data_IF_983652500767
#
_entry.id   IF_983652500767
#
_cell.length_a   1.000
_cell.length_b   1.000
_cell.length_c   1.000
_cell.angle_alpha   90.00
_cell.angle_beta   90.00
_cell.angle_gamma   90.00
#
_symmetry.space_group_name_H-M   'P 1'
#
loop_
_entity.id
_entity.type
_entity.pdbx_description
1 polymer ?
#
# COMPACT_ATOMS: atom_id res chain seq x y z
N UNK A 1 -58.67 -18.35 17.52
CA UNK A 1 -57.29 -18.58 17.80
C UNK A 1 -57.06 -18.60 15.87
N UNK A 2 -56.20 -17.90 15.96
CA UNK A 2 -55.64 -17.72 14.73
C UNK A 2 -54.56 -16.43 14.43
N UNK A 3 -53.59 -16.32 13.60
CA UNK A 3 -52.47 -15.12 13.36
C UNK A 3 -51.47 -14.72 13.88
N UNK A 4 -50.35 -15.87 14.20
CA UNK A 4 -48.95 -15.23 14.21
C UNK A 4 -48.03 -16.51 13.30
N UNK A 5 -48.14 -16.39 11.99
CA UNK A 5 -47.57 -17.03 11.04
C UNK A 5 -47.40 -16.42 9.84
N UNK A 6 -47.74 -15.71 9.64
CA UNK A 6 -47.66 -14.54 8.52
C UNK A 6 -46.22 -13.73 8.17
N UNK A 7 -46.11 -12.86 9.60
CA UNK A 7 -45.19 -11.65 9.14
C UNK A 7 -43.86 -12.54 8.98
N UNK A 8 -42.98 -13.39 9.35
CA UNK A 8 -41.71 -13.46 9.53
C UNK A 8 -40.96 -14.22 8.18
N UNK A 9 -42.35 -14.29 6.68
CA UNK A 9 -41.89 -14.73 5.79
C UNK A 9 -41.58 -13.61 5.07
N UNK A 10 -42.49 -12.52 4.88
CA UNK A 10 -42.62 -11.19 4.32
C UNK A 10 -41.25 -10.28 4.70
N UNK A 11 -41.01 -10.72 5.61
CA UNK A 11 -39.71 -9.51 5.87
C UNK A 11 -38.58 -10.30 5.22
N UNK A 12 -37.89 -11.81 5.39
CA UNK A 12 -37.25 -12.81 4.33
C UNK A 12 -37.21 -12.37 2.89
N UNK A 13 -38.63 -11.95 2.73
CA UNK A 13 -38.50 -12.04 1.19
C UNK A 13 -38.35 -10.96 0.69
N UNK A 14 -38.47 -9.48 1.81
CA UNK A 14 -37.86 -8.38 1.29
C UNK A 14 -36.28 -7.83 1.42
N UNK A 15 -35.97 -8.38 2.14
CA UNK A 15 -34.55 -8.57 2.33
C UNK A 15 -34.34 -9.05 1.76
N UNK A 16 -34.47 -10.71 0.78
CA UNK A 16 -33.51 -11.10 -0.18
C UNK A 16 -33.85 -10.21 -1.61
N UNK A 17 -35.00 -9.78 -1.69
CA UNK A 17 -35.11 -8.78 -2.99
C UNK A 17 -34.44 -7.68 -2.61
N UNK A 18 -33.72 -7.08 -1.70
CA UNK A 18 -33.21 -5.91 -1.56
C UNK A 18 -31.82 -6.00 -1.75
N UNK A 19 -31.31 -7.45 -0.95
CA UNK A 19 -29.91 -7.82 -1.42
C UNK A 19 -29.29 -7.82 -2.51
N UNK A 20 -30.93 -8.62 -3.22
CA UNK A 20 -30.24 -8.92 -4.85
C UNK A 20 -30.20 -7.69 -5.70
N UNK A 21 -31.25 -6.93 -5.24
CA UNK A 21 -30.87 -5.59 -6.28
C UNK A 21 -29.52 -4.51 -6.03
N UNK A 22 -28.92 -4.48 -4.43
CA UNK A 22 -27.66 -4.05 -3.95
C UNK A 22 -26.14 -4.72 -4.98
N UNK A 23 -26.61 -5.93 -5.24
CA UNK A 23 -25.47 -7.11 -5.59
C UNK A 23 -26.03 -7.10 -7.14
N UNK A 24 -26.57 -7.07 -7.36
CA UNK A 24 -27.03 -6.55 -9.20
C UNK A 24 -26.35 -5.36 -9.35
N UNK A 25 -26.54 -3.97 -8.60
CA UNK A 25 -26.22 -2.79 -9.25
C UNK A 25 -24.68 -2.54 -8.17
N UNK A 26 -23.77 -3.48 -7.43
CA UNK A 26 -22.43 -3.73 -6.96
C UNK A 26 -21.59 -4.28 -8.24
N UNK A 27 -22.39 -5.46 -8.86
CA UNK A 27 -21.63 -6.75 -10.07
C UNK A 27 -22.09 -5.46 -11.08
N UNK A 28 -23.16 -4.29 -11.34
CA UNK A 28 -23.25 -3.65 -12.88
C UNK A 28 -22.42 -2.34 -12.76
N UNK A 29 -21.66 -2.09 -11.77
CA UNK A 29 -20.60 -0.84 -11.62
C UNK A 29 -19.44 -1.54 -11.92
N UNK A 30 -19.16 -2.73 -11.20
CA UNK A 30 -18.02 -3.27 -11.82
C UNK A 30 -17.85 -4.31 -12.75
N UNK A 31 -19.55 -4.13 -13.59
CA UNK A 31 -19.33 -4.90 -15.10
C UNK A 31 -19.18 -3.66 -16.02
N UNK A 32 -19.27 -2.89 -15.92
CA UNK A 32 -19.43 -1.87 -16.90
C UNK A 32 -18.46 -0.99 -16.77
N UNK A 33 -17.64 -0.83 -15.75
CA UNK A 33 -16.26 0.35 -16.05
C UNK A 33 -17.20 1.96 -16.19
N UNK A 34 -17.92 1.70 -15.22
CA UNK A 34 -18.69 3.04 -15.41
C UNK A 34 -19.00 3.61 -14.05
N UNK A 35 -18.03 4.29 -13.29
CA UNK A 35 -17.49 5.32 -12.51
C UNK A 35 -16.74 6.05 -12.64
N UNK A 36 -15.76 5.98 -13.41
CA UNK A 36 -14.77 6.68 -13.65
C UNK A 36 -14.59 7.93 -14.85
N UNK A 37 -15.86 7.85 -15.21
CA UNK A 37 -15.42 8.70 -16.33
C UNK A 37 -15.89 10.53 -16.47
N UNK A 38 -16.66 10.67 -15.22
CA UNK A 38 -17.00 12.09 -14.43
C UNK A 38 -15.74 12.50 -13.77
N UNK A 39 -14.95 11.72 -13.17
CA UNK A 39 -13.54 12.24 -12.34
C UNK A 39 -12.26 12.44 -13.41
N UNK A 40 -12.01 11.31 -14.35
CA UNK A 40 -11.15 11.15 -15.46
C UNK A 40 -11.03 12.24 -15.95
N UNK A 41 -11.94 13.36 -16.63
CA UNK A 41 -11.77 14.07 -17.83
C UNK A 41 -11.57 15.67 -17.15
N UNK A 42 -11.52 15.81 -15.75
CA UNK A 42 -10.94 16.99 -15.08
C UNK A 42 -9.96 16.43 -14.37
N UNK A 43 -8.72 15.46 -14.68
CA UNK A 43 -7.61 14.93 -14.41
C UNK A 43 -6.67 15.43 -15.66
N UNK A 44 -6.85 15.08 -16.85
CA UNK A 44 -6.27 15.38 -18.07
C UNK A 44 -5.33 16.65 -17.87
N UNK A 45 -5.86 17.71 -17.34
CA UNK A 45 -5.76 19.37 -17.67
C UNK A 45 -5.10 19.94 -16.50
N UNK A 46 -4.57 19.49 -15.26
CA UNK A 46 -4.26 20.00 -14.01
C UNK A 46 -2.88 20.71 -14.23
N UNK A 47 -2.77 22.24 -14.07
CA UNK A 47 -1.70 23.16 -13.76
C UNK A 47 -1.35 22.91 -13.11
N UNK A 48 0.24 22.97 -12.76
CA UNK A 48 1.56 23.34 -11.93
C UNK A 48 1.16 23.56 -10.55
N UNK A 49 0.28 24.15 -10.28
CA UNK A 49 -0.36 24.90 -8.98
C UNK A 49 -1.41 23.72 -8.15
N UNK A 50 -2.35 23.25 -8.98
CA UNK A 50 -2.88 22.03 -8.54
C UNK A 50 -2.12 20.88 -8.25
N UNK A 51 -0.94 20.22 -8.52
CA UNK A 51 -0.38 19.21 -8.27
C UNK A 51 0.46 19.66 -7.06
N UNK A 52 1.15 20.83 -6.89
CA UNK A 52 1.99 21.29 -5.55
C UNK A 52 1.54 20.91 -4.81
N UNK A 53 -0.28 21.65 -4.56
CA UNK A 53 -0.84 21.38 -3.13
C UNK A 53 -1.55 19.43 -2.88
N UNK A 54 -1.51 19.01 -4.34
CA UNK A 54 -1.64 17.21 -3.99
C UNK A 54 -0.50 16.80 -3.50
N UNK A 55 0.75 17.21 -3.95
CA UNK A 55 1.62 16.52 -3.14
C UNK A 55 1.69 16.40 -1.76
N UNK A 56 2.07 18.45 -1.19
CA UNK A 56 1.79 18.70 0.00
C UNK A 56 1.11 17.48 0.96
N UNK A 57 -0.17 17.38 -0.09
CA UNK A 57 -1.16 16.33 0.91
C UNK A 57 -0.68 15.29 1.11
N UNK A 58 0.21 14.80 0.17
CA UNK A 58 0.62 13.49 0.22
C UNK A 58 1.77 13.16 0.67
N UNK A 59 2.48 14.70 1.33
CA UNK A 59 3.66 14.25 2.19
C UNK A 59 2.54 13.96 3.87
N UNK A 60 1.41 14.83 4.40
CA UNK A 60 0.41 14.73 5.29
C UNK A 60 -0.83 13.72 5.35
N UNK A 61 -0.44 12.60 5.91
CA UNK A 61 -1.34 11.37 5.69
C UNK A 61 -2.58 11.83 6.87
N UNK A 62 -2.35 12.98 7.50
CA UNK A 62 -3.69 13.20 7.98
C UNK A 62 -4.35 14.11 7.87
N UNK A 63 -4.02 14.31 6.25
CA UNK A 63 -4.68 15.42 5.40
C UNK A 63 -6.30 14.85 4.94
N UNK A 64 -7.19 15.74 5.48
CA UNK A 64 -8.55 14.99 4.88
C UNK A 64 -8.63 14.92 3.50
N UNK A 65 -7.69 14.93 2.74
CA UNK A 65 -7.93 14.62 1.06
C UNK A 65 -6.73 13.85 0.59
N UNK A 66 -6.10 13.34 1.92
CA UNK A 66 -4.64 12.78 1.60
C UNK A 66 -5.03 11.09 0.66
N UNK A 67 -6.56 10.01 0.92
CA UNK A 67 -6.75 9.56 0.46
C UNK A 67 -7.17 9.76 -1.44
N UNK A 68 -7.78 10.90 -1.48
CA UNK A 68 -8.14 11.07 -2.89
C UNK A 68 -7.03 11.50 -3.32
N UNK A 69 -5.98 12.37 -3.16
CA UNK A 69 -4.60 12.69 -3.74
C UNK A 69 -3.76 11.81 -4.24
N UNK A 70 -3.69 11.15 -3.21
CA UNK A 70 -2.73 9.56 -3.41
C UNK A 70 -4.07 8.96 -4.61
N UNK A 71 -5.12 8.40 -4.85
CA UNK A 71 -5.75 7.57 -5.58
C UNK A 71 -5.93 8.86 -7.09
N UNK A 72 -5.76 10.08 -7.22
CA UNK A 72 -5.72 10.48 -8.15
C UNK A 72 -3.82 10.82 -8.50
N UNK A 73 -2.94 10.64 -7.51
CA UNK A 73 -1.96 10.76 -7.92
C UNK A 73 -1.53 9.28 -8.76
N UNK A 74 -1.76 8.07 -7.71
CA UNK A 74 -1.59 6.88 -8.38
C UNK A 74 -2.00 6.47 -9.91
N UNK A 75 -2.75 6.98 -10.57
CA UNK A 75 -3.55 6.92 -11.94
C UNK A 75 -2.64 7.67 -12.85
N UNK A 76 -1.59 8.86 -12.17
CA UNK A 76 -1.45 9.50 -12.98
C UNK A 76 -0.83 9.13 -14.30
N UNK A 77 -0.74 9.86 -15.61
CA UNK A 77 -0.33 9.15 -16.85
C UNK A 77 1.08 9.79 -16.97
N UNK A 78 2.07 9.52 -18.07
CA UNK A 78 3.64 8.91 -17.95
C UNK A 78 3.79 10.84 -18.48
N UNK A 79 2.89 11.77 -19.42
CA UNK A 79 2.78 12.64 -19.80
C UNK A 79 2.86 13.49 -19.01
N UNK A 80 2.99 13.61 -17.49
CA UNK A 80 2.84 14.19 -16.24
C UNK A 80 4.72 13.49 -15.71
N UNK A 81 4.78 13.21 -16.10
CA UNK A 81 6.37 12.41 -15.41
C UNK A 81 7.00 13.83 -14.72
N UNK A 82 7.64 14.75 -15.62
CA UNK A 82 8.46 15.71 -15.75
C UNK A 82 7.40 16.70 -14.48
N UNK A 83 6.37 16.78 -14.31
CA UNK A 83 5.90 17.66 -13.98
C UNK A 83 6.23 16.91 -11.92
N UNK A 84 6.39 15.69 -11.77
CA UNK A 84 6.79 15.09 -10.74
C UNK A 84 7.77 14.60 -10.56
N UNK A 85 9.09 14.98 -11.51
CA UNK A 85 10.77 14.73 -11.48
C UNK A 85 10.81 16.27 -10.78
N UNK A 86 10.11 17.50 -11.72
CA UNK A 86 10.41 18.66 -10.70
C UNK A 86 10.05 18.68 -9.64
N UNK A 87 8.71 18.18 -8.97
CA UNK A 87 8.48 18.73 -7.21
C UNK A 87 9.61 17.45 -6.58
N UNK A 88 10.22 16.80 -6.88
CA UNK A 88 11.31 15.92 -6.46
C UNK A 88 12.40 17.16 -5.97
N UNK A 89 12.61 17.93 -7.07
CA UNK A 89 14.18 18.88 -6.61
C UNK A 89 12.71 20.52 -5.99
N UNK A 90 12.15 20.98 -5.83
CA UNK A 90 11.41 21.51 -5.07
C UNK A 90 11.88 22.06 -3.78
N UNK A 91 12.12 23.49 -3.58
CA UNK A 91 12.62 24.04 -2.25
C UNK A 91 11.51 23.67 -1.33
N UNK A 92 10.06 23.55 -1.37
CA UNK A 92 9.13 23.07 -0.59
C UNK A 92 9.21 22.03 -0.66
N UNK A 93 9.63 21.16 0.78
CA UNK A 93 9.86 19.94 1.72
C UNK A 93 8.75 18.97 1.35
N UNK A 94 7.99 19.37 2.02
CA UNK A 94 6.66 18.40 1.39
C UNK A 94 5.80 17.95 0.38
N UNK A 95 6.09 19.08 -0.79
CA UNK A 95 6.45 18.71 -2.47
C UNK A 95 7.11 18.02 -2.63
N UNK A 96 8.46 17.73 -1.88
CA UNK A 96 9.89 17.23 -2.68
C UNK A 96 8.94 15.98 -1.90
N UNK A 97 8.90 15.58 -0.59
CA UNK A 97 8.58 14.31 0.30
C UNK A 97 7.10 13.74 -0.48
N UNK A 98 5.84 14.62 -1.03
CA UNK A 98 5.18 14.00 -1.85
C UNK A 98 5.39 13.31 -3.50
N UNK A 99 6.27 14.11 -3.66
CA UNK A 99 6.48 13.36 -5.15
C UNK A 99 7.45 12.52 -5.00
N UNK A 100 8.47 12.14 -3.82
CA UNK A 100 9.23 11.12 -3.56
C UNK A 100 8.27 9.63 -3.09
N UNK A 101 7.40 9.72 -2.69
CA UNK A 101 6.32 8.70 -1.94
C UNK A 101 5.96 8.56 -3.39
N UNK A 102 5.00 9.72 -3.98
CA UNK A 102 4.35 9.15 -5.52
C UNK A 102 5.19 8.06 -5.82
N UNK A 103 6.51 9.01 -6.61
CA UNK A 103 7.41 7.83 -7.91
C UNK A 103 7.52 6.23 -7.69
N UNK A 104 8.08 6.16 -5.58
CA UNK A 104 7.60 4.73 -5.45
C UNK A 104 6.15 4.07 -5.24
N UNK A 105 5.50 4.40 -5.02
CA UNK A 105 4.30 3.85 -5.09
C UNK A 105 3.93 3.72 -6.73
N UNK A 106 3.89 4.73 -7.63
CA UNK A 106 3.72 4.25 -8.89
C UNK A 106 5.02 3.05 -9.36
N UNK A 107 6.18 3.07 -9.00
CA UNK A 107 7.16 2.21 -9.17
C UNK A 107 7.66 1.86 -10.93
N UNK A 108 7.29 3.20 -11.65
CA UNK A 108 8.41 3.91 -12.75
C UNK A 108 9.42 3.27 -12.26
N UNK A 109 10.19 2.65 -13.53
CA UNK A 109 12.01 2.48 -13.49
C UNK A 109 12.45 3.51 -13.54
N UNK A 110 12.06 4.72 -14.75
CA UNK A 110 12.58 5.65 -15.24
C UNK A 110 12.43 6.63 -14.42
N UNK A 111 11.29 7.32 -13.68
CA UNK A 111 10.90 7.73 -12.61
C UNK A 111 11.82 7.24 -11.19
N UNK A 112 12.20 6.10 -10.70
CA UNK A 112 12.57 5.51 -9.62
C UNK A 112 13.89 5.99 -10.21
N UNK A 113 14.93 5.70 -11.66
CA UNK A 113 16.17 5.74 -11.86
C UNK A 113 16.72 7.72 -11.87
N UNK A 114 15.69 8.38 -12.03
CA UNK A 114 16.06 9.53 -11.92
C UNK A 114 16.25 10.56 -10.88
N UNK A 115 14.65 9.39 -9.87
CA UNK A 115 15.18 10.11 -8.11
C UNK A 115 16.26 9.33 -7.68
N UNK A 116 16.74 8.78 -8.03
CA UNK A 116 18.18 8.04 -7.43
C UNK A 116 19.43 8.98 -7.74
N UNK A 117 19.22 9.66 -9.48
CA UNK A 117 20.26 10.57 -9.50
C UNK A 117 20.55 11.62 -8.90
N UNK A 118 19.21 12.41 -8.67
CA UNK A 118 19.02 13.34 -7.64
C UNK A 118 19.18 13.39 -6.53
N UNK A 119 19.50 12.44 -6.19
CA UNK A 119 19.70 11.55 -4.59
C UNK A 119 20.94 11.33 -4.03
N UNK A 120 21.75 11.94 -5.42
CA UNK A 120 23.74 11.79 -5.51
C UNK A 120 24.17 12.29 -3.59
N UNK A 121 23.66 13.19 -2.87
CA UNK A 121 24.47 13.85 -1.68
C UNK A 121 23.10 14.00 -0.78
N UNK A 122 22.69 12.73 -0.32
CA UNK A 122 21.96 11.56 0.54
C UNK A 122 20.40 12.70 0.44
N UNK A 123 19.54 11.58 0.03
CA UNK A 123 17.91 12.03 -0.03
C UNK A 123 17.53 10.46 0.95
N UNK A 124 16.60 11.27 2.58
CA UNK A 124 15.80 10.09 3.21
C UNK A 124 14.84 10.01 2.20
N UNK A 125 14.83 8.57 1.45
CA UNK A 125 13.81 8.62 0.94
C UNK A 125 12.74 8.21 1.85
N UNK A 126 11.40 8.85 1.39
CA UNK A 126 10.36 9.01 1.82
C UNK A 126 9.04 7.71 1.20
N UNK A 127 8.31 7.00 1.65
CA UNK A 127 7.11 6.48 1.44
C UNK A 127 7.46 4.86 1.47
N UNK A 128 6.90 4.28 -0.17
CA UNK A 128 7.01 2.72 -0.16
C UNK A 128 8.37 2.02 -0.31
N UNK A 129 8.73 0.95 0.13
CA UNK A 129 9.97 0.38 -0.62
C UNK A 129 9.37 -0.92 -1.90
N UNK A 130 9.69 -0.51 -3.20
CA UNK A 130 9.31 -0.98 -4.20
C UNK A 130 10.26 -2.25 -4.23
N UNK A 131 9.50 -3.52 -4.36
CA UNK A 131 10.29 -4.63 -4.91
C UNK A 131 10.53 -4.89 -6.65
N UNK A 132 11.84 -5.23 -7.24
CA UNK A 132 12.35 -6.25 -6.57
C UNK A 132 13.67 -4.70 -5.56
N UNK A 133 14.32 -4.57 -4.70
CA UNK A 133 14.82 -3.38 -3.92
C UNK A 133 15.68 -2.82 -4.99
N UNK A 134 15.63 -1.45 -4.76
CA UNK A 134 16.77 -0.36 -5.68
C UNK A 134 17.91 -0.59 -5.05
N UNK A 135 18.98 -0.49 -5.53
CA UNK A 135 20.66 -0.75 -4.66
C UNK A 135 20.40 0.48 -3.72
N UNK A 136 19.63 1.72 -3.79
CA UNK A 136 19.28 2.82 -2.73
C UNK A 136 18.92 2.39 -1.54
N UNK A 137 18.09 1.50 -2.02
CA UNK A 137 17.27 0.35 -0.66
C UNK A 137 18.28 -0.22 -0.06
N UNK A 138 18.81 -0.88 -0.56
CA UNK A 138 20.25 -1.48 -0.04
C UNK A 138 20.82 -0.65 0.43
N UNK A 139 21.41 -0.07 0.28
CA UNK A 139 22.34 1.25 0.86
C UNK A 139 21.69 1.53 2.19
N UNK A 140 20.71 2.05 2.12
CA UNK A 140 20.12 2.72 3.26
C UNK A 140 19.59 1.69 4.55
N UNK A 141 18.99 0.41 3.90
CA UNK A 141 19.03 -0.72 4.98
C UNK A 141 20.40 -1.38 5.55
N UNK A 142 21.39 -1.24 4.88
CA UNK A 142 22.68 -1.45 5.09
C UNK A 142 23.47 0.01 6.06
N UNK A 143 23.06 0.82 6.06
CA UNK A 143 23.54 1.77 6.69
C UNK A 143 22.80 1.72 8.10
N UNK A 144 20.79 1.43 7.96
CA UNK A 144 20.85 1.17 8.94
C UNK A 144 21.14 0.15 9.87
N UNK A 145 21.48 -0.81 9.39
CA UNK A 145 22.13 -1.98 10.24
C UNK A 145 23.02 -1.75 10.57
N UNK A 146 24.13 -1.43 9.60
CA UNK A 146 25.62 -0.82 10.34
C UNK A 146 25.89 -0.17 11.41
N UNK A 147 24.92 1.29 11.62
CA UNK A 147 24.30 1.38 12.84
C UNK A 147 24.32 1.19 13.71
N UNK A 148 24.14 -0.08 13.95
CA UNK A 148 24.48 -0.92 14.94
C UNK A 148 23.02 -1.10 16.04
N UNK A 149 22.02 -0.57 15.34
CA UNK A 149 20.45 -0.41 16.46
C UNK A 149 19.72 -0.84 15.67
N UNK A 150 19.10 -2.13 15.18
CA UNK A 150 18.42 -2.69 14.91
C UNK A 150 17.38 -3.00 15.89
N UNK A 151 17.93 -2.06 16.99
CA UNK A 151 17.20 -2.62 18.25
C UNK A 151 15.86 -1.18 18.19
N UNK A 152 16.83 0.29 17.58
CA UNK A 152 15.66 1.40 17.36
C UNK A 152 15.08 1.35 16.10
N UNK A 153 14.71 0.08 15.35
CA UNK A 153 13.64 0.42 14.25
C UNK A 153 12.71 0.72 14.82
N UNK A 154 11.40 1.17 14.23
CA UNK A 154 10.75 2.02 14.95
C UNK A 154 9.43 1.10 13.51
N UNK A 155 8.14 1.67 13.89
CA UNK A 155 7.22 1.13 13.00
C UNK A 155 7.42 1.60 11.74
N UNK A 156 7.46 2.74 11.22
CA UNK A 156 8.11 3.14 9.85
C UNK A 156 9.03 2.62 9.49
N UNK A 157 10.13 2.02 10.26
CA UNK A 157 11.11 1.07 9.26
C UNK A 157 10.81 -0.42 9.22
N UNK A 158 9.85 -1.10 9.36
CA UNK A 158 8.87 -2.08 9.07
C UNK A 158 8.77 -2.21 7.45
N UNK A 159 8.76 -1.04 6.91
CA UNK A 159 8.87 -1.21 5.23
C UNK A 159 9.83 -1.69 4.96
N UNK A 160 10.99 -1.78 5.34
CA UNK A 160 12.04 -2.47 4.93
C UNK A 160 12.11 -4.22 5.27
N UNK A 161 11.19 -4.13 6.25
CA UNK A 161 11.28 -5.79 6.91
C UNK A 161 10.56 -6.26 5.77
N UNK A 162 9.24 -5.72 5.67
CA UNK A 162 8.25 -6.67 4.65
C UNK A 162 9.58 -6.31 3.57
N UNK A 163 9.97 -5.39 2.71
CA UNK A 163 10.35 -5.26 1.41
C UNK A 163 11.75 -6.53 1.70
N UNK A 164 12.30 -6.80 2.22
CA UNK A 164 13.42 -7.74 2.73
C UNK A 164 12.74 -9.50 2.68
N UNK A 165 11.57 -9.39 3.38
CA UNK A 165 10.75 -10.25 3.02
C UNK A 165 10.42 -10.97 1.69
N UNK A 166 9.82 -9.86 0.91
CA UNK A 166 9.56 -9.95 -0.26
C UNK A 166 10.37 -9.93 -1.64
N UNK A 167 11.72 -9.58 -1.17
CA UNK A 167 12.66 -9.44 -2.04
C UNK A 167 13.47 -10.89 -1.91
N UNK A 168 13.34 -11.67 -2.75
CA UNK A 168 13.83 -13.43 -3.14
C UNK A 168 15.15 -13.33 -3.69
N UNK A 169 16.08 -11.68 -3.43
CA UNK A 169 17.67 -11.88 -4.25
C UNK A 169 18.54 -12.36 -3.40
N UNK A 170 19.58 -12.81 -3.75
CA UNK A 170 20.92 -12.69 -2.35
C UNK A 170 21.04 -11.83 -1.14
N UNK A 171 21.25 -10.65 -2.00
CA UNK A 171 21.14 -9.43 -1.45
C UNK A 171 20.59 -9.24 -0.43
N UNK A 172 18.95 -9.63 -0.87
CA UNK A 172 18.18 -9.27 0.16
C UNK A 172 17.73 -9.96 1.51
N UNK A 173 18.45 -11.48 1.10
CA UNK A 173 18.27 -12.18 1.92
C UNK A 173 19.57 -12.53 3.12
N UNK A 174 20.49 -11.87 2.48
CA UNK A 174 21.82 -11.71 3.11
C UNK A 174 21.80 -10.45 4.48
N UNK A 175 20.49 -9.10 4.11
CA UNK A 175 20.41 -8.55 4.52
C UNK A 175 19.54 -8.86 5.62
N UNK A 176 17.82 -9.70 5.35
CA UNK A 176 17.33 -10.26 6.25
C UNK A 176 17.97 -10.66 7.34
N UNK A 177 18.76 -11.26 6.90
CA UNK A 177 19.51 -12.93 8.06
C UNK A 177 20.01 -11.59 9.15
N UNK A 178 21.00 -10.63 8.83
CA UNK A 178 21.44 -9.68 9.21
C UNK A 178 20.83 -9.02 10.27
N UNK A 179 19.13 -8.23 9.88
CA UNK A 179 18.35 -8.12 10.44
C UNK A 179 17.50 -8.71 11.61
N UNK A 180 17.58 -10.05 11.22
CA UNK A 180 16.49 -11.22 11.63
C UNK A 180 17.24 -11.74 13.10
N UNK A 181 19.13 -11.62 12.83
CA UNK A 181 19.73 -11.34 14.10
C UNK A 181 20.18 -10.49 14.80
N UNK A 182 19.79 -9.39 14.45
CA UNK A 182 20.25 -8.08 15.54
C UNK A 182 18.89 -7.72 16.06
N UNK A 183 17.28 -8.35 15.77
CA UNK A 183 16.23 -8.38 16.88
C UNK A 183 15.93 -9.20 17.47
N UNK A 184 16.78 -10.31 17.67
CA UNK A 184 16.80 -11.70 18.68
C UNK A 184 17.71 -11.03 19.69
N UNK A 185 19.07 -10.07 19.22
CA UNK A 185 19.53 -9.59 20.75
C UNK A 185 18.74 -8.24 21.12
N UNK A 186 17.67 -7.50 20.82
CA UNK A 186 16.82 -6.71 21.00
C UNK A 186 15.56 -7.34 21.78
N UNK A 187 15.87 -7.22 23.14
CA UNK A 187 15.06 -7.23 24.20
C UNK A 187 13.89 -6.57 24.73
N UNK A 188 14.39 -5.24 24.32
CA UNK A 188 13.33 -4.14 24.33
C UNK A 188 12.41 -3.91 22.92
N UNK A 189 12.55 -4.38 21.74
CA UNK A 189 12.13 -3.76 20.42
C UNK A 189 11.28 -4.99 20.45
N UNK A 190 10.16 -4.81 20.82
CA UNK A 190 8.69 -5.35 20.50
C UNK A 190 8.13 -5.62 19.42
N UNK A 191 8.20 -4.35 18.76
CA UNK A 191 7.44 -4.18 17.33
C UNK A 191 7.94 -4.92 16.23
N UNK A 192 9.45 -4.90 16.17
CA UNK A 192 10.29 -5.68 14.97
C UNK A 192 10.24 -7.15 15.40
N UNK A 193 10.53 -7.84 16.28
CA UNK A 193 10.44 -9.06 16.79
C UNK A 193 8.92 -9.72 16.71
N UNK A 194 8.30 -8.95 17.06
CA UNK A 194 6.57 -9.34 16.58
C UNK A 194 6.33 -9.78 15.09
N UNK A 195 6.76 -8.55 14.40
CA UNK A 195 6.73 -8.24 13.01
C UNK A 195 7.11 -9.54 12.22
N UNK A 196 8.35 -9.85 12.70
CA UNK A 196 9.49 -10.92 12.30
C UNK A 196 8.80 -12.04 12.33
N UNK A 197 7.99 -12.43 13.70
CA UNK A 197 7.37 -13.35 14.23
C UNK A 197 6.12 -13.84 13.44
N UNK A 198 5.55 -12.89 13.54
CA UNK A 198 4.18 -12.75 12.43
C UNK A 198 4.55 -13.17 10.93
N UNK A 199 5.42 -12.84 10.49
CA UNK A 199 5.60 -13.11 9.01
C UNK A 199 5.91 -14.43 8.89
N UNK A 200 7.05 -14.85 9.85
CA UNK A 200 7.48 -16.60 9.63
C UNK A 200 6.23 -17.48 10.13
N UNK A 201 5.29 -17.44 10.96
CA UNK A 201 4.22 -18.04 11.77
C UNK A 201 2.95 -17.74 10.79
N UNK A 202 2.98 -17.11 9.54
CA UNK A 202 1.84 -16.93 8.30
C UNK A 202 2.71 -17.53 7.23
N UNK A 203 2.07 -18.32 6.68
CA UNK A 203 1.87 -18.94 5.48
C UNK A 203 1.52 -17.86 4.38
N UNK A 204 2.08 -17.66 2.89
CA UNK A 204 1.53 -16.95 1.65
C UNK A 204 2.66 -15.87 1.50
N UNK A 205 3.75 -15.96 1.51
CA UNK A 205 5.10 -15.50 0.99
C UNK A 205 5.66 -15.61 -0.44
N UNK A 206 4.80 -16.73 -1.19
CA UNK A 206 5.85 -17.49 -2.14
C UNK A 206 4.63 -17.68 -2.98
N UNK A 207 3.45 -16.84 -3.23
CA UNK A 207 2.55 -17.33 -4.24
C UNK A 207 2.35 -15.95 -4.82
N UNK A 208 2.52 -16.27 -6.08
CA UNK A 208 1.14 -15.15 -7.26
C UNK A 208 0.31 -15.73 -7.02
N UNK A 209 -1.02 -14.67 -6.61
CA UNK A 209 -2.10 -14.90 -6.02
C UNK A 209 -3.00 -14.33 -7.85
N UNK A 210 -4.52 -14.80 -7.62
CA UNK A 210 -5.25 -14.10 -8.71
C UNK A 210 -5.91 -13.00 -7.88
N UNK A 211 -5.90 -11.80 -8.42
CA UNK A 211 -7.00 -10.54 -8.14
C UNK A 211 -7.98 -11.12 -8.44
N UNK A 212 -8.99 -11.96 -8.49
CA UNK A 212 -10.37 -12.20 -9.15
C UNK A 212 -11.12 -11.51 -8.40
N UNK A 213 -10.88 -10.39 -8.01
CA UNK A 213 -11.91 -9.15 -7.66
C UNK A 213 -12.31 -9.21 -6.40
N UNK A 214 -11.66 -10.41 -5.43
CA UNK A 214 -11.90 -10.59 -3.87
C UNK A 214 -11.38 -9.37 -3.10
N UNK A 215 -11.55 -8.34 -2.19
CA UNK A 215 -10.86 -8.57 -0.93
C UNK A 215 -10.22 -9.44 -0.05
N UNK A 216 -11.53 -10.44 -0.25
CA UNK A 216 -10.98 -11.84 0.37
C UNK A 216 -9.74 -12.65 -0.37
N UNK A 217 -9.53 -12.71 -1.22
CA UNK A 217 -7.59 -12.96 -2.05
C UNK A 217 -7.04 -11.93 -1.43
N UNK A 218 -7.01 -10.44 -1.51
CA UNK A 218 -6.26 -9.69 -0.84
C UNK A 218 -5.84 -10.24 0.65
N UNK A 219 -6.70 -9.75 1.47
CA UNK A 219 -6.65 -10.82 2.94
C UNK A 219 -6.23 -11.97 3.04
N UNK A 220 -6.62 -12.93 2.09
CA UNK A 220 -5.51 -14.15 2.63
C UNK A 220 -4.00 -14.23 2.25
N UNK A 221 -3.53 -13.30 1.24
CA UNK A 221 -2.21 -12.98 1.30
C UNK A 221 -1.28 -12.49 2.04
N UNK A 222 -2.46 -11.48 3.49
CA UNK A 222 -1.65 -10.15 3.95
C UNK A 222 -0.96 -10.95 5.25
N UNK A 223 0.25 -11.84 4.60
CA UNK A 223 1.51 -12.15 5.35
C UNK A 223 1.89 -11.51 6.79
N UNK A 224 1.72 -10.45 6.91
CA UNK A 224 2.59 -9.53 7.80
C UNK A 224 1.12 -9.29 9.30
N UNK A 225 -0.05 -9.84 9.15
CA UNK A 225 -1.27 -9.82 10.25
C UNK A 225 -0.67 -11.15 10.46
N UNK A 226 -1.36 -11.11 11.90
CA UNK A 226 -1.71 -12.91 12.37
C UNK A 226 -3.21 -13.13 11.90
N UNK A 227 -3.24 -14.01 12.10
CA UNK A 227 -4.75 -14.39 11.65
C UNK A 227 -5.95 -13.90 12.10
N UNK A 228 -6.30 -13.59 13.09
CA UNK A 228 -7.26 -12.78 13.94
C UNK A 228 -7.46 -11.39 13.04
N UNK A 229 -6.41 -10.74 13.02
CA UNK A 229 -6.23 -9.40 11.98
C UNK A 229 -6.44 -9.64 10.97
N UNK A 230 -6.05 -10.59 10.21
CA UNK A 230 -6.54 -10.64 9.07
C UNK A 230 -8.29 -10.65 8.49
N UNK A 231 -8.72 -11.28 9.88
CA UNK A 231 -10.13 -11.19 9.54
C UNK A 231 -11.30 -10.36 9.96
N UNK A 232 -10.28 -9.38 10.91
CA UNK A 232 -10.85 -8.05 11.34
C UNK A 232 -10.67 -6.99 10.37
N UNK A 233 -9.46 -6.83 9.80
CA UNK A 233 -9.55 -5.84 8.59
C UNK A 233 -9.97 -5.92 7.62
N UNK A 234 -10.44 -4.98 7.60
CA UNK A 234 -10.99 -3.63 6.64
C UNK A 234 -10.19 -3.29 5.40
N UNK A 235 -10.42 -3.96 4.02
CA UNK A 235 -9.41 -3.69 3.18
C UNK A 235 -10.52 -2.83 1.49
N UNK A 236 -9.34 -1.86 1.45
CA UNK A 236 -10.66 -1.11 0.59
C UNK A 236 -9.64 -1.11 -0.62
N UNK A 237 -10.15 -0.92 -1.82
CA UNK A 237 -9.66 -1.12 -3.15
C UNK A 237 -9.24 0.60 -3.66
N UNK A 238 -7.97 1.17 -3.21
CA UNK A 238 -7.99 2.66 -3.94
C UNK A 238 -7.93 3.09 -5.38
N UNK A 239 -7.47 1.75 -6.41
CA UNK A 239 -7.30 1.65 -7.71
C UNK A 239 -6.35 1.34 -8.20
N UNK A 240 -5.93 1.11 -9.37
CA UNK A 240 -4.81 0.85 -10.45
C UNK A 240 -4.19 2.05 -10.84
N UNK A 241 -2.89 2.25 -11.26
CA UNK A 241 -2.20 2.95 -11.82
C UNK A 241 -2.51 3.09 -12.97
N UNK A 242 -1.99 4.08 -13.95
CA UNK A 242 -2.17 4.45 -15.06
C UNK A 242 -2.35 3.03 -16.32
N UNK A 243 -1.21 2.00 -16.21
CA UNK A 243 -0.68 1.46 -17.08
C UNK A 243 -1.74 0.18 -16.21
N UNK A 244 -2.41 0.36 -15.55
CA UNK A 244 -3.03 -1.23 -15.04
C UNK A 244 -2.06 -2.19 -14.57
N UNK A 245 -1.37 -1.99 -14.76
CA UNK A 245 -0.09 -3.18 -13.84
C UNK A 245 0.18 -3.15 -12.41
N UNK A 246 -0.71 -1.92 -11.64
CA UNK A 246 -0.32 -2.15 -10.27
C UNK A 246 -1.80 -2.12 -9.46
N UNK A 247 -2.01 -2.63 -8.05
CA UNK A 247 -3.35 -2.28 -7.75
C UNK A 247 -3.03 -1.55 -6.32
N UNK A 248 -3.65 -0.53 -5.50
CA UNK A 248 -3.47 -0.11 -4.56
C UNK A 248 -4.60 -0.23 -3.69
N UNK A 249 -4.05 -1.35 -2.58
CA UNK A 249 -5.34 -1.18 -1.46
C UNK A 249 -4.54 -0.41 -0.32
N UNK A 250 -5.62 0.11 0.67
CA UNK A 250 -5.68 0.29 1.87
C UNK A 250 -6.22 -0.67 2.76
N UNK A 251 -5.43 -0.98 3.99
CA UNK A 251 -6.18 -1.91 4.93
C UNK A 251 -5.75 -1.09 6.10
N UNK A 252 -6.97 -1.44 6.95
CA UNK A 252 -6.90 -0.94 8.00
C UNK A 252 -7.03 -2.28 9.35
N UNK A 253 -5.95 -1.94 9.92
CA UNK A 253 -5.98 -3.46 10.93
C UNK A 253 -6.69 -2.33 12.19
N UNK A 254 -7.90 -2.88 12.45
CA UNK A 254 -8.17 -2.68 14.09
C UNK A 254 -8.06 -2.93 15.16
N UNK A 255 -7.66 -3.16 16.04
CA UNK A 255 -6.85 -3.78 17.39
C UNK A 255 -7.70 -3.38 18.13
N UNK A 256 -8.72 -3.08 17.99
CA UNK A 256 -10.18 -2.42 19.56
C UNK A 256 -10.19 -0.92 19.40
N UNK A 257 -10.22 -0.53 20.95
CA UNK A 257 -11.20 0.73 20.84
C UNK A 257 -9.91 2.16 21.04
N UNK A 258 -8.86 1.32 21.43
CA UNK A 258 -7.58 2.19 21.18
C UNK A 258 -6.34 1.95 20.16
N UNK A 259 -6.02 0.92 19.02
CA UNK A 259 -4.88 0.70 18.14
C UNK A 259 -5.68 0.48 16.95
N UNK A 260 -5.29 1.50 16.08
CA UNK A 260 -5.65 1.23 14.69
C UNK A 260 -4.28 1.73 13.21
N UNK A 261 -4.15 0.75 13.10
CA UNK A 261 -3.08 0.98 12.04
C UNK A 261 -3.54 0.53 10.52
N UNK A 262 -2.90 1.77 9.64
CA UNK A 262 -3.18 1.84 8.12
C UNK A 262 -1.96 1.52 7.52
N UNK A 263 -2.29 0.47 6.33
CA UNK A 263 -1.24 -0.45 5.81
C UNK A 263 -1.22 -0.01 4.41
N UNK A 264 -0.66 0.67 3.73
CA UNK A 264 -0.89 0.34 2.23
C UNK A 264 -0.29 -0.84 1.66
N UNK A 265 -1.05 -1.54 0.94
CA UNK A 265 -0.44 -2.46 -0.12
C UNK A 265 -0.26 -2.17 -1.60
N UNK A 266 0.62 -2.09 -2.58
CA UNK A 266 0.41 -2.33 -3.76
C UNK A 266 0.90 -3.60 -3.94
N UNK A 267 0.00 -4.35 -5.00
CA UNK A 267 0.37 -5.47 -5.87
C UNK A 267 0.79 -5.10 -7.27
N UNK A 268 1.95 -5.92 -7.77
CA UNK A 268 1.96 -5.62 -9.16
C UNK A 268 1.75 -6.64 -9.88
N UNK A 269 1.19 -6.60 -11.32
CA UNK A 269 0.65 -7.88 -12.05
C UNK A 269 1.97 -8.23 -12.75
N UNK A 270 2.34 -9.51 -12.49
CA UNK A 270 3.02 -10.31 -13.08
C UNK A 270 2.88 -10.87 -14.38
N UNK A 271 1.46 -11.50 -14.80
CA UNK A 271 1.02 -12.31 -16.10
C UNK A 271 -0.27 -11.62 -16.41
N UNK A 272 -1.26 -11.96 -17.12
CA UNK A 272 -2.85 -11.72 -17.24
C UNK A 272 -3.66 -12.38 -16.15
N UNK A 273 -3.13 -12.74 -15.15
CA UNK A 273 -4.17 -13.58 -14.11
C UNK A 273 -3.33 -13.11 -12.37
N UNK A 274 -2.14 -13.07 -12.64
CA UNK A 274 -1.21 -13.44 -11.46
C UNK A 274 -1.10 -12.06 -10.79
N UNK A 275 -0.95 -11.62 -9.51
CA UNK A 275 -0.72 -10.54 -9.03
C UNK A 275 0.52 -11.07 -7.94
N UNK A 276 1.66 -9.87 -7.84
CA UNK A 276 2.69 -10.21 -6.59
C UNK A 276 2.64 -8.93 -5.72
N UNK A 277 3.03 -8.87 -4.54
CA UNK A 277 3.33 -8.09 -3.59
C UNK A 277 4.37 -7.01 -4.34
N UNK A 278 3.99 -5.60 -4.19
CA UNK A 278 4.89 -4.51 -4.98
C UNK A 278 5.74 -3.73 -3.92
N UNK A 279 4.93 -3.48 -2.89
CA UNK A 279 5.48 -3.02 -1.33
C UNK A 279 4.40 -3.08 -0.51
N UNK A 280 4.66 -2.44 0.57
CA UNK A 280 4.20 -2.70 1.80
C UNK A 280 4.60 -1.53 2.89
N UNK A 281 3.65 -1.13 3.13
CA UNK A 281 3.93 0.34 4.01
C UNK A 281 3.16 0.48 4.87
N UNK A 282 3.29 0.70 6.09
CA UNK A 282 2.71 1.17 7.32
C UNK A 282 2.66 2.91 7.05
N UNK A 283 1.41 3.49 6.94
CA UNK A 283 1.29 4.95 7.21
C UNK A 283 1.37 5.32 8.28
N UNK A 284 -0.33 4.51 9.09
CA UNK A 284 -0.53 5.22 10.44
C UNK A 284 -0.69 4.39 11.51
N UNK A 285 -0.04 4.55 12.94
CA UNK A 285 -0.86 3.82 13.86
C UNK A 285 -1.08 4.64 15.14
N UNK A 286 -2.45 4.47 15.23
CA UNK A 286 -3.03 5.13 16.54
C UNK A 286 -3.28 4.46 17.84
#
# INVERSE_FOLDING_TARGET
>A
MATICGRREEVAIHMSRYLNKTLALAALCITLGITNSLGQSKLTNRNNRELSTVFSDLANFHSATYEQSLRALFSLPPSQFDSVLNAVTSSNLDESDGAQRLIRYLGDRELLSKLVENCKTRCLLSGPVPIPLHPLDYREIEYLTRAGDVCKWGEFDMRYVFALFLDTTQPALELRRRVENGSRQCASNAILTSTIRTIHDTKGLETAFTLQNSVEAVRSELFFLTEVERERAKIQFLGFNFQKNRALFEVLVNNGILASRYVHVVFHKVDSKNWQFYSITVVNQS
#
